data_IF_788065999234
#
_entry.id   IF_788065999234
#
_cell.length_a   1.000
_cell.length_b   1.000
_cell.length_c   1.000
_cell.angle_alpha   90.00
_cell.angle_beta   90.00
_cell.angle_gamma   90.00
#
_symmetry.space_group_name_H-M   'P 1'
#
loop_
_entity.id
_entity.type
_entity.pdbx_description
1 polymer ?
#
# COMPACT_ATOMS: atom_id res chain seq x y z
N UNK A 1 -8.91 -13.62 4.85
CA UNK A 1 -9.74 -13.00 5.28
C UNK A 1 -10.39 -11.94 3.48
N UNK A 2 -9.73 -11.76 3.00
CA UNK A 2 -10.07 -11.16 1.76
C UNK A 2 -10.14 -12.44 0.75
N UNK A 3 -9.79 -13.47 1.22
CA UNK A 3 -10.21 -14.74 -0.12
C UNK A 3 -11.93 -14.98 0.37
N UNK A 4 -11.67 -14.81 1.53
CA UNK A 4 -13.46 -15.45 2.12
C UNK A 4 -14.56 -14.71 1.50
N UNK A 5 -14.26 -13.32 1.42
CA UNK A 5 -14.95 -11.95 1.64
C UNK A 5 -14.72 -11.66 0.12
N UNK A 6 -16.42 -12.10 -0.69
CA UNK A 6 -16.63 -11.24 -2.30
C UNK A 6 -16.41 -10.10 -2.04
N UNK A 7 -16.92 -8.89 -1.05
CA UNK A 7 -17.05 -7.67 -0.96
C UNK A 7 -15.67 -7.21 -0.97
N UNK A 8 -14.49 -7.76 -0.21
CA UNK A 8 -13.08 -7.34 0.28
C UNK A 8 -12.44 -8.12 -1.11
N UNK A 9 -12.46 -9.37 -1.86
CA UNK A 9 -11.95 -9.46 -2.86
C UNK A 9 -12.24 -8.25 -3.83
N UNK A 10 -13.95 -7.71 -4.20
CA UNK A 10 -13.76 -7.25 -5.34
C UNK A 10 -13.16 -5.90 -5.04
N UNK A 11 -13.34 -4.91 -3.40
CA UNK A 11 -12.65 -3.89 -3.38
C UNK A 11 -11.11 -4.08 -4.15
N UNK A 12 -10.70 -5.04 -3.66
CA UNK A 12 -8.99 -5.13 -3.90
C UNK A 12 -8.90 -4.89 -5.51
N UNK A 13 -9.59 -5.84 -6.00
CA UNK A 13 -9.25 -5.73 -8.05
C UNK A 13 -9.51 -4.16 -8.27
N UNK A 14 -10.94 -3.66 -7.59
CA UNK A 14 -11.18 -2.12 -8.04
C UNK A 14 -10.25 -0.69 -8.11
N UNK A 15 -9.59 -1.63 -6.48
CA UNK A 15 -8.74 -0.35 -6.32
C UNK A 15 -7.15 -0.47 -6.73
N UNK A 16 -7.05 -1.71 -7.07
CA UNK A 16 -5.76 -1.57 -7.86
C UNK A 16 -5.48 -1.29 -8.77
N UNK A 17 -6.86 -1.39 -9.95
CA UNK A 17 -6.87 -0.27 -11.01
C UNK A 17 -6.41 1.61 -10.66
N UNK A 18 -7.10 1.66 -9.41
CA UNK A 18 -6.65 2.82 -9.02
C UNK A 18 -5.32 3.53 -8.46
N UNK A 19 -4.72 2.14 -8.37
CA UNK A 19 -3.79 2.47 -7.79
C UNK A 19 -3.51 2.40 -6.29
N UNK A 20 -4.38 2.37 -5.13
CA UNK A 20 -4.45 2.39 -4.20
C UNK A 20 -4.46 0.64 -3.91
N UNK A 21 -4.29 0.05 -2.74
CA UNK A 21 -3.78 -1.17 -2.02
C UNK A 21 -5.46 -1.44 -0.87
N UNK A 22 -5.93 -2.30 -0.76
CA UNK A 22 -6.09 -2.20 0.66
C UNK A 22 -5.29 -1.70 1.54
N UNK A 23 -3.93 -2.30 1.78
CA UNK A 23 -3.85 -1.71 3.07
C UNK A 23 -3.30 0.40 3.47
N UNK A 24 -3.89 0.54 2.29
CA UNK A 24 -3.63 2.25 2.12
C UNK A 24 -5.29 2.98 2.94
N UNK A 25 -6.08 1.78 3.09
CA UNK A 25 -7.20 2.28 3.55
C UNK A 25 -8.04 1.64 4.87
N UNK A 26 -8.84 1.88 5.71
CA UNK A 26 -9.44 1.28 7.34
C UNK A 26 -10.60 0.99 6.62
N UNK A 27 -10.90 -0.28 6.28
CA UNK A 27 -12.08 -0.75 6.26
C UNK A 27 -12.89 -1.57 7.04
N UNK A 28 -13.84 -0.63 8.16
CA UNK A 28 -14.56 -1.31 9.43
C UNK A 28 -15.84 -1.22 8.79
N UNK A 29 -16.99 -1.79 9.56
CA UNK A 29 -18.52 -2.55 9.35
C UNK A 29 -18.72 -1.10 10.26
N UNK A 30 -20.31 -0.76 9.86
CA UNK A 30 -20.74 0.09 10.75
C UNK A 30 -21.34 -0.50 12.17
N UNK A 31 -21.86 -1.50 12.26
CA UNK A 31 -22.01 -2.44 13.34
C UNK A 31 -21.15 -3.75 13.35
N UNK A 32 -20.24 -3.45 13.49
CA UNK A 32 -19.11 -4.43 13.55
C UNK A 32 -18.78 -6.06 14.44
N UNK A 33 -19.87 -6.01 15.35
CA UNK A 33 -20.06 -6.83 16.46
C UNK A 33 -21.66 -7.56 16.32
N UNK A 34 -22.44 -6.90 15.54
CA UNK A 34 -23.82 -7.61 15.45
C UNK A 34 -23.56 -8.56 14.25
N UNK A 35 -24.22 -9.89 14.54
CA UNK A 35 -24.62 -11.10 13.74
C UNK A 35 -26.14 -11.29 13.58
N UNK A 36 -26.47 -11.95 12.53
CA UNK A 36 -27.82 -12.31 12.32
C UNK A 36 -28.03 -13.04 13.78
N UNK A 37 -27.60 -13.68 14.09
CA UNK A 37 -28.03 -14.68 15.71
C UNK A 37 -27.48 -13.39 16.97
N UNK A 38 -27.00 -12.53 16.95
CA UNK A 38 -27.31 -12.01 18.01
C UNK A 38 -28.48 -11.08 18.30
N UNK A 39 -28.62 -10.65 17.22
CA UNK A 39 -29.92 -9.71 16.90
C UNK A 39 -31.70 -10.71 17.56
N UNK A 40 -31.45 -12.24 17.14
CA UNK A 40 -32.39 -12.76 17.80
C UNK A 40 -32.54 -13.27 19.26
N UNK A 41 -31.80 -12.64 19.82
CA UNK A 41 -31.28 -13.48 22.04
C UNK A 41 -31.16 -11.83 22.37
N UNK A 42 -31.06 -11.01 22.62
CA UNK A 42 -30.94 -9.30 22.70
C UNK A 42 -31.54 -8.59 21.89
N UNK A 43 -32.73 -7.83 22.68
CA UNK A 43 -33.49 -6.69 21.80
C UNK A 43 -32.63 -5.89 20.86
N UNK A 44 -32.99 -5.81 19.40
CA UNK A 44 -31.81 -5.22 18.61
C UNK A 44 -31.53 -4.11 18.65
N UNK A 45 -32.79 -3.11 19.07
CA UNK A 45 -32.41 -2.15 19.14
C UNK A 45 -30.94 -1.54 20.02
N UNK A 46 -31.05 -2.04 21.26
CA UNK A 46 -30.08 -1.88 22.56
C UNK A 46 -28.81 -2.02 21.77
N UNK A 47 -28.62 -3.35 21.18
CA UNK A 47 -27.33 -3.82 20.31
C UNK A 47 -26.85 -2.54 19.28
N UNK A 48 -27.95 -2.36 18.68
CA UNK A 48 -27.75 -1.66 17.59
C UNK A 48 -27.17 -0.52 18.10
N UNK A 49 -28.05 0.27 18.50
CA UNK A 49 -27.26 1.34 19.20
C UNK A 49 -25.85 1.46 20.02
N UNK A 50 -25.60 0.26 20.85
CA UNK A 50 -24.04 0.57 21.64
C UNK A 50 -22.96 0.17 20.71
N UNK A 51 -23.36 -0.53 19.46
CA UNK A 51 -22.30 -0.95 18.54
C UNK A 51 -22.38 0.27 17.33
N UNK A 52 -23.59 1.35 17.28
CA UNK A 52 -23.13 2.33 16.21
C UNK A 52 -22.35 3.40 17.28
N UNK A 53 -22.03 3.38 18.41
CA UNK A 53 -21.68 4.22 19.50
C UNK A 53 -19.82 3.69 19.50
N UNK A 54 -20.09 2.63 19.47
CA UNK A 54 -18.64 2.12 18.86
C UNK A 54 -17.90 2.83 17.98
N UNK A 55 -18.66 2.47 16.90
CA UNK A 55 -18.38 2.91 15.24
C UNK A 55 -17.89 4.54 15.32
N UNK A 56 -18.51 5.05 16.09
CA UNK A 56 -18.40 6.77 16.69
C UNK A 56 -17.43 6.60 17.02
N UNK A 57 -16.93 6.22 18.47
CA UNK A 57 -15.73 6.48 19.08
C UNK A 57 -14.60 5.77 18.18
N UNK A 58 -14.62 4.73 16.90
CA UNK A 58 -13.63 4.24 16.27
C UNK A 58 -13.17 5.68 15.44
N UNK A 59 -14.02 6.39 14.81
CA UNK A 59 -14.01 7.67 13.75
C UNK A 59 -13.23 8.96 14.84
N UNK A 60 -13.47 8.69 16.04
CA UNK A 60 -13.17 9.97 16.97
C UNK A 60 -11.54 9.11 17.15
N UNK A 61 -11.23 8.22 17.34
CA UNK A 61 -9.72 7.45 17.39
C UNK A 61 -8.75 8.35 16.24
N UNK A 62 -9.61 7.21 15.14
CA UNK A 62 -8.95 7.47 13.53
C UNK A 62 -8.68 8.61 13.08
N UNK A 63 -10.16 9.52 13.20
CA UNK A 63 -9.66 11.03 12.60
C UNK A 63 -9.86 10.99 11.32
N UNK A 64 -10.27 10.00 10.58
CA UNK A 64 -10.26 10.03 8.59
C UNK A 64 -10.50 11.45 8.27
N UNK A 65 -10.12 11.82 7.30
CA UNK A 65 -10.32 12.95 5.90
C UNK A 65 -11.81 12.82 5.44
N UNK A 66 -11.43 11.44 4.67
CA UNK A 66 -12.65 10.81 4.17
C UNK A 66 -13.04 9.67 4.58
N UNK A 67 -14.47 9.78 4.29
CA UNK A 67 -15.35 8.37 4.75
C UNK A 67 -16.14 8.05 3.18
N UNK A 68 -15.75 6.78 2.83
CA UNK A 68 -16.75 6.56 2.07
C UNK A 68 -17.88 4.90 2.96
N UNK A 69 -19.04 5.56 2.76
CA UNK A 69 -20.06 4.74 3.36
C UNK A 69 -20.64 4.30 1.92
N UNK A 70 -20.28 2.26 2.23
CA UNK A 70 -20.90 1.59 1.80
C UNK A 70 -21.86 0.96 2.53
N UNK A 71 -22.61 1.46 3.68
CA UNK A 71 -23.67 0.67 4.50
C UNK A 71 -24.79 1.33 4.86
N UNK A 72 -25.97 0.89 3.96
CA UNK A 72 -27.09 0.99 4.32
C UNK A 72 -27.83 1.06 5.54
N UNK A 73 -28.00 2.39 6.44
CA UNK A 73 -29.12 1.55 7.42
C UNK A 73 -29.90 1.21 7.35
N UNK A 74 -30.31 0.27 8.14
CA UNK A 74 -31.69 -0.77 7.73
C UNK A 74 -32.92 0.52 7.35
N UNK A 75 -33.82 0.47 6.94
CA UNK A 75 -34.71 1.10 7.04
C UNK A 75 -35.67 1.31 7.94
N UNK A 76 -36.29 2.28 8.47
CA UNK A 76 -37.33 1.87 9.41
C UNK A 76 -38.65 1.13 8.51
N UNK A 77 -38.45 0.11 9.61
CA UNK A 77 -38.89 -1.20 9.28
C UNK A 77 -38.53 -2.77 9.12
N UNK A 78 -37.10 -2.75 8.91
CA UNK A 78 -36.38 -3.75 8.96
C UNK A 78 -36.81 -4.73 10.66
N UNK A 79 -38.20 -5.15 10.12
CA UNK A 79 -38.19 -6.11 11.89
C UNK A 79 -37.35 -7.38 12.56
N UNK A 80 -35.90 -7.08 11.99
CA UNK A 80 -34.80 -7.98 12.17
C UNK A 80 -33.83 -7.24 13.08
N UNK A 81 -33.74 -6.07 12.30
CA UNK A 81 -32.26 -4.93 13.30
C UNK A 81 -33.67 -4.14 13.78
N UNK A 82 -34.93 -4.10 14.16
CA UNK A 82 -35.61 -2.90 14.84
C UNK A 82 -35.12 -1.32 14.27
N UNK A 83 -35.95 -0.43 15.18
CA UNK A 83 -35.67 1.20 14.77
C UNK A 83 -34.83 1.57 15.55
N UNK A 84 -33.97 2.23 14.81
CA UNK A 84 -32.59 2.88 15.78
C UNK A 84 -32.88 4.31 15.52
N UNK A 85 -32.87 5.27 16.10
CA UNK A 85 -32.96 6.95 15.66
C UNK A 85 -31.66 7.12 16.55
N UNK A 86 -30.45 7.99 15.69
CA UNK A 86 -29.93 8.63 16.30
C UNK A 86 -29.35 9.56 15.19
N UNK A 87 -29.16 11.35 15.70
CA UNK A 87 -28.78 11.93 14.53
C UNK A 87 -27.41 11.88 13.63
N UNK A 88 -26.37 11.25 14.38
CA UNK A 88 -25.03 10.76 13.53
C UNK A 88 -25.84 9.59 12.41
N UNK A 89 -26.66 8.72 13.23
CA UNK A 89 -26.95 7.48 12.02
C UNK A 89 -27.21 8.22 10.24
N UNK A 90 -28.60 8.86 10.69
CA UNK A 90 -29.28 9.59 9.36
C UNK A 90 -27.75 10.27 8.79
N UNK A 91 -26.99 11.29 9.62
CA UNK A 91 -26.18 11.43 8.66
C UNK A 91 -24.97 10.74 8.10
N UNK A 92 -24.74 9.66 8.74
CA UNK A 92 -23.84 8.51 8.09
C UNK A 92 -24.74 7.36 8.02
N UNK A 93 -26.00 7.52 7.12
CA UNK A 93 -26.54 6.20 6.59
C UNK A 93 -26.65 6.74 4.81
N UNK A 94 -25.94 5.77 3.95
CA UNK A 94 -26.00 5.66 2.74
C UNK A 94 -27.79 4.99 2.11
N UNK A 95 -27.65 6.07 1.26
CA UNK A 95 -29.13 5.65 0.36
C UNK A 95 -28.58 5.30 -1.43
N UNK A 96 -29.41 4.58 -1.75
CA UNK A 96 -28.91 4.66 -3.64
C UNK A 96 -29.46 5.88 -4.38
N UNK A 97 -30.02 6.60 -3.64
CA UNK A 97 -30.58 7.74 -4.44
C UNK A 97 -29.80 8.78 -3.87
N UNK A 98 -29.15 8.80 -2.93
CA UNK A 98 -27.25 9.60 -2.01
C UNK A 98 -26.44 9.43 -3.15
N UNK A 99 -26.35 8.17 -3.52
CA UNK A 99 -24.55 7.50 -4.14
C UNK A 99 -25.06 7.79 -5.56
N UNK A 100 -26.31 7.49 -6.12
CA UNK A 100 -26.45 8.08 -7.34
C UNK A 100 -25.99 9.77 -7.95
N UNK A 101 -26.89 10.61 -7.22
CA UNK A 101 -26.30 11.93 -6.80
C UNK A 101 -24.99 12.13 -6.38
N UNK A 102 -24.30 11.51 -6.12
CA UNK A 102 -22.79 11.50 -5.93
C UNK A 102 -21.98 12.76 -4.56
N UNK A 103 -23.41 11.95 -4.13
CA UNK A 103 -23.52 13.38 -2.54
C UNK A 103 -22.31 13.16 -1.66
N UNK A 104 -22.12 14.24 -1.62
CA UNK A 104 -20.92 14.53 -0.26
C UNK A 104 -21.04 15.29 0.66
N UNK A 105 -20.86 14.96 2.18
CA UNK A 105 -21.61 15.90 3.09
C UNK A 105 -20.28 16.18 4.05
N UNK A 106 -20.49 17.28 4.74
CA UNK A 106 -19.35 17.63 5.81
C UNK A 106 -19.98 17.36 7.30
N UNK A 107 -19.43 15.91 7.70
CA UNK A 107 -20.10 15.29 8.53
C UNK A 107 -18.96 15.97 10.30
N UNK A 108 -19.43 16.43 11.01
CA UNK A 108 -18.64 16.67 12.66
C UNK A 108 -18.93 15.61 13.16
N UNK A 109 -17.52 14.69 13.60
CA UNK A 109 -17.57 13.89 14.68
C UNK A 109 -16.79 13.96 15.89
N UNK A 110 -17.27 14.55 17.16
CA UNK A 110 -16.63 14.72 18.30
C UNK A 110 -15.74 16.17 18.05
N UNK A 111 -16.04 16.76 17.00
CA UNK A 111 -15.46 17.89 16.91
C UNK A 111 -14.56 18.08 15.70
N UNK A 112 -14.08 16.63 14.43
CA UNK A 112 -13.32 16.11 13.60
C UNK A 112 -14.28 16.70 12.74
N UNK A 113 -14.26 17.45 11.90
CA UNK A 113 -14.88 17.85 10.64
C UNK A 113 -14.02 16.51 9.57
N UNK A 114 -15.33 15.70 8.97
CA UNK A 114 -14.42 14.62 7.76
C UNK A 114 -15.86 14.80 6.34
N UNK A 115 -15.16 14.90 5.17
CA UNK A 115 -15.93 14.04 4.27
C UNK A 115 -16.46 13.06 3.97
N UNK A 116 -17.70 12.96 4.40
CA UNK A 116 -18.68 11.78 4.01
C UNK A 116 -19.43 11.57 2.03
N UNK A 117 -18.55 10.52 2.07
CA UNK A 117 -19.24 10.22 0.53
C UNK A 117 -20.22 8.89 0.49
N UNK A 118 -21.06 9.35 0.00
CA UNK A 118 -22.39 8.23 0.35
C UNK A 118 -22.67 7.03 -0.98
N UNK A 119 -22.34 6.18 -0.37
CA UNK A 119 -22.17 5.11 -1.57
C UNK A 119 -23.55 3.57 -1.34
N UNK A 120 -23.49 3.29 -2.88
CA UNK A 120 -24.14 1.66 -2.76
C UNK A 120 -23.63 0.90 -1.62
N UNK A 121 -24.76 -0.14 -1.11
CA UNK A 121 -24.21 -1.46 -0.57
C UNK A 121 -23.28 -1.86 -1.19
N UNK A 122 -21.99 -2.53 -0.88
CA UNK A 122 -21.41 -3.61 -2.08
C UNK A 122 -22.07 -4.72 -2.13
N UNK A 123 -22.54 -5.29 -1.27
CA UNK A 123 -23.10 -6.22 -1.86
C UNK A 123 -24.18 -6.44 -2.85
N UNK A 124 -25.06 -5.59 -3.03
CA UNK A 124 -26.02 -5.12 -4.00
C UNK A 124 -25.22 -5.43 -5.53
N UNK A 125 -23.89 -4.86 -5.49
CA UNK A 125 -22.61 -4.41 -6.60
C UNK A 125 -22.55 -5.96 -6.49
N UNK A 126 -21.98 -6.52 -6.30
CA UNK A 126 -21.16 -7.81 -5.70
C UNK A 126 -22.64 -9.16 -6.18
N UNK A 127 -23.65 -8.84 -6.80
CA UNK A 127 -24.92 -9.50 -6.24
C UNK A 127 -25.69 -9.71 -7.24
N UNK A 128 -26.06 -8.41 -8.10
CA UNK A 128 -26.86 -8.05 -8.64
C UNK A 128 -26.98 -7.03 -9.98
N UNK A 129 -26.22 -5.97 -9.89
CA UNK A 129 -26.19 -4.76 -10.90
C UNK A 129 -24.99 -4.48 -11.46
N UNK A 130 -24.68 -4.43 -12.74
CA UNK A 130 -23.50 -3.77 -13.64
C UNK A 130 -23.67 -2.13 -13.51
N UNK A 131 -24.50 -1.10 -13.48
CA UNK A 131 -25.15 -0.64 -13.39
C UNK A 131 -24.84 0.28 -12.30
N UNK A 132 -25.29 -0.60 -11.16
CA UNK A 132 -24.80 0.12 -9.66
C UNK A 132 -22.64 0.08 -9.36
N UNK A 133 -22.39 -1.27 -10.19
CA UNK A 133 -21.06 -1.05 -10.04
C UNK A 133 -20.51 -0.20 -10.95
N UNK A 134 -20.92 0.23 -11.87
CA UNK A 134 -20.54 1.43 -12.49
C UNK A 134 -20.53 3.28 -11.72
N UNK A 135 -21.25 3.05 -11.26
CA UNK A 135 -21.35 3.87 -10.33
C UNK A 135 -20.64 4.05 -9.01
N UNK A 136 -20.07 3.09 -8.37
CA UNK A 136 -19.25 2.91 -7.38
C UNK A 136 -17.98 2.72 -7.82
N UNK A 137 -17.55 2.26 -9.01
CA UNK A 137 -16.41 2.71 -10.17
C UNK A 137 -15.81 4.34 -10.07
N UNK A 138 -16.90 4.76 -10.74
CA UNK A 138 -17.09 5.94 -10.74
C UNK A 138 -16.37 7.13 -9.70
N UNK A 139 -17.32 6.70 -8.73
CA UNK A 139 -16.70 7.66 -7.44
C UNK A 139 -16.00 7.34 -6.82
N UNK A 140 -15.54 6.03 -6.78
CA UNK A 140 -13.96 5.63 -6.34
C UNK A 140 -12.68 6.22 -7.34
N UNK A 141 -12.78 6.30 -8.14
CA UNK A 141 -12.23 7.05 -9.43
C UNK A 141 -11.91 8.00 -8.93
N UNK A 142 -13.24 8.87 -8.44
CA UNK A 142 -13.12 10.39 -8.60
C UNK A 142 -12.66 10.65 -6.61
N UNK A 143 -12.47 10.07 -5.95
CA UNK A 143 -12.07 10.35 -4.35
C UNK A 143 -10.74 9.55 -4.76
N UNK A 144 -10.31 8.55 -5.14
CA UNK A 144 -9.24 7.47 -4.94
C UNK A 144 -8.51 7.69 -6.02
N UNK A 145 -8.77 8.04 -7.10
CA UNK A 145 -8.26 7.83 -8.28
C UNK A 145 -6.76 8.97 -7.88
N UNK A 146 -6.86 10.35 -7.76
CA UNK A 146 -5.81 11.19 -7.66
C UNK A 146 -4.72 11.06 -6.67
N UNK A 147 -5.26 10.03 -5.26
CA UNK A 147 -4.54 9.63 -4.21
C UNK A 147 -3.53 8.22 -5.08
N UNK A 148 -4.04 7.86 -5.64
CA UNK A 148 -3.57 6.64 -6.38
C UNK A 148 -2.14 7.13 -7.39
N UNK A 149 -2.52 8.11 -8.24
CA UNK A 149 -1.89 8.66 -9.33
C UNK A 149 -0.47 9.74 -8.15
N UNK A 150 -1.04 9.94 -7.29
CA UNK A 150 0.22 10.79 -6.13
C UNK A 150 0.84 9.58 -5.52
N UNK A 151 0.74 8.42 -5.05
CA UNK A 151 1.28 7.64 -4.38
C UNK A 151 2.17 6.73 -5.58
N UNK A 152 1.51 6.20 -6.59
CA UNK A 152 2.76 5.65 -7.85
C UNK A 152 3.71 6.64 -8.26
N UNK A 153 3.28 8.12 -8.64
CA UNK A 153 4.53 9.08 -9.08
C UNK A 153 5.73 9.24 -8.00
N UNK A 154 5.00 8.98 -6.55
CA UNK A 154 6.15 8.82 -5.39
C UNK A 154 6.85 7.73 -4.99
N UNK A 155 6.01 6.73 -5.68
CA UNK A 155 6.74 5.63 -5.82
C UNK A 155 7.89 5.51 -6.94
N UNK A 156 7.59 5.98 -7.87
CA UNK A 156 8.39 5.82 -8.89
C UNK A 156 9.94 6.82 -8.68
N UNK A 157 9.36 8.01 -8.03
CA UNK A 157 10.91 8.73 -7.95
C UNK A 157 11.47 8.04 -6.59
N UNK A 158 10.61 7.24 -5.77
CA UNK A 158 11.84 6.71 -4.54
C UNK A 158 12.72 5.67 -5.09
N UNK A 159 12.13 4.45 -6.28
CA UNK A 159 12.82 3.97 -6.84
C UNK A 159 13.56 3.93 -7.88
N UNK A 160 13.88 5.42 -8.78
CA UNK A 160 14.79 5.48 -9.37
C UNK A 160 15.70 6.42 -8.52
N UNK A 161 15.07 7.01 -7.17
CA UNK A 161 16.53 7.54 -6.48
C UNK A 161 17.19 6.41 -6.05
N UNK A 162 16.73 4.97 -5.33
CA UNK A 162 17.35 4.06 -4.83
C UNK A 162 17.97 3.26 -5.91
N UNK A 163 17.56 2.95 -7.08
CA UNK A 163 18.33 3.05 -8.33
C UNK A 163 19.47 3.70 -9.10
N UNK A 164 19.15 5.08 -8.72
CA UNK A 164 20.73 6.01 -8.85
C UNK A 164 21.86 5.67 -7.96
N UNK A 165 21.10 5.89 -6.57
CA UNK A 165 21.90 5.27 -5.58
C UNK A 165 22.91 4.07 -5.62
N UNK A 166 22.40 2.79 -5.62
CA UNK A 166 22.44 1.94 -6.38
C UNK A 166 23.76 1.61 -7.46
N UNK A 167 23.46 2.57 -8.14
CA UNK A 167 24.75 2.51 -9.44
C UNK A 167 26.07 3.56 -9.12
N UNK A 168 25.50 4.13 -8.61
CA UNK A 168 26.55 4.95 -7.82
C UNK A 168 27.27 4.02 -6.97
N UNK A 169 26.90 3.50 -6.02
CA UNK A 169 27.69 2.64 -5.19
C UNK A 169 28.65 1.52 -5.99
N UNK A 170 27.96 1.09 -6.91
CA UNK A 170 28.39 -0.08 -7.81
C UNK A 170 29.37 0.68 -8.66
N UNK A 171 29.17 1.59 -9.55
CA UNK A 171 30.85 2.49 -10.39
C UNK A 171 31.61 2.63 -9.12
N UNK A 172 31.24 3.10 -7.77
CA UNK A 172 32.32 3.76 -6.78
C UNK A 172 32.88 2.54 -6.14
N UNK A 173 32.47 1.51 -6.10
CA UNK A 173 33.20 0.02 -6.24
C UNK A 173 33.81 -0.41 -7.14
N UNK A 174 34.00 -0.18 -8.51
CA UNK A 174 34.58 -0.91 -9.50
C UNK A 174 35.49 -0.15 -9.88
N UNK A 175 35.51 1.68 -9.77
CA UNK A 175 36.24 2.61 -9.62
C UNK A 175 37.31 2.02 -8.40
N UNK A 176 37.05 1.92 -7.38
CA UNK A 176 37.85 1.97 -6.27
C UNK A 176 38.91 0.08 -6.19
N UNK A 177 37.93 -0.84 -6.92
CA UNK A 177 38.59 -2.13 -7.68
C UNK A 177 39.93 -2.15 -8.54
N UNK A 178 39.14 -1.30 -9.45
CA UNK A 178 40.15 -0.80 -10.97
C UNK A 178 41.80 0.08 -10.17
N UNK A 179 41.20 0.85 -9.19
CA UNK A 179 42.36 1.69 -8.33
C UNK A 179 43.50 0.84 -7.77
N UNK A 180 42.95 -0.15 -6.86
CA UNK A 180 43.75 -1.44 -5.81
C UNK A 180 44.36 -2.04 -7.25
N UNK A 181 43.67 -2.55 -8.23
CA UNK A 181 44.60 -3.47 -9.14
C UNK A 181 45.88 -2.38 -10.10
N UNK A 182 46.00 -0.95 -9.92
CA UNK A 182 46.95 -0.57 -10.34
C UNK A 182 47.68 -0.70 -9.34
N UNK A 183 47.65 0.01 -8.07
CA UNK A 183 48.67 -0.02 -7.16
C UNK A 183 49.45 -1.30 -7.09
N UNK A 184 48.70 -2.49 -7.39
CA UNK A 184 49.22 -3.79 -6.97
C UNK A 184 50.28 -4.17 -7.78
N UNK A 185 49.77 -3.40 -8.83
CA UNK A 185 51.17 -3.51 -10.36
C UNK A 185 52.19 -2.79 -10.36
N UNK A 186 51.79 -1.52 -9.78
CA UNK A 186 52.91 -0.58 -9.14
C UNK A 186 53.50 -1.07 -8.38
N UNK A 187 53.33 -2.02 -7.26
CA UNK A 187 53.95 -2.57 -6.18
C UNK A 187 54.90 -3.58 -6.51
N UNK A 188 54.17 -4.53 -7.65
CA UNK A 188 55.06 -5.78 -7.99
C UNK A 188 56.15 -4.97 -8.92
N UNK A 189 56.08 -4.13 -9.72
CA UNK A 189 57.27 -3.52 -11.01
C UNK A 189 57.86 -2.82 -9.77
N UNK A 190 58.15 -2.21 -8.55
CA UNK A 190 58.79 -1.99 -8.27
C UNK A 190 59.45 -2.97 -7.42
N UNK A 191 59.12 -3.63 -6.68
CA UNK A 191 59.56 -5.26 -5.59
C UNK A 191 60.09 -5.67 -6.94
N UNK A 192 59.89 -5.95 -8.29
CA UNK A 192 60.42 -6.37 -9.14
C UNK A 192 61.85 -6.02 -9.81
N UNK A 193 61.73 -4.33 -9.64
CA UNK A 193 63.29 -3.72 -9.54
C UNK A 193 63.91 -3.72 -8.38
N UNK A 194 63.58 -3.97 -7.27
CA UNK A 194 64.27 -4.57 -5.70
C UNK A 194 64.69 -5.73 -6.02
N UNK A 195 63.55 -6.56 -6.24
CA UNK A 195 64.32 -8.29 -6.15
C UNK A 195 65.55 -8.51 -6.75
N UNK A 196 66.08 -7.48 -7.40
CA UNK A 196 67.58 -7.91 -7.23
C UNK A 196 68.78 -7.94 -6.04
N UNK A 197 67.76 -7.68 -5.33
CA UNK A 197 68.44 -7.02 -3.59
C UNK A 197 68.07 -8.75 -2.12
N UNK A 198 66.91 -9.55 -3.20
CA UNK A 198 67.06 -10.93 -2.59
C UNK A 198 65.78 -10.90 -1.04
N UNK A 199 64.64 -10.05 -1.02
CA UNK A 199 64.17 -10.35 0.26
C UNK A 199 62.39 -10.26 -0.09
N UNK A 200 61.87 -10.14 -1.57
CA UNK A 200 60.51 -9.96 -1.53
C UNK A 200 59.47 -11.03 -2.28
N UNK A 201 59.79 -12.01 -2.30
CA UNK A 201 59.42 -13.22 -2.63
C UNK A 201 57.70 -13.89 -2.19
N UNK A 202 57.77 -13.60 -0.80
CA UNK A 202 56.43 -13.96 0.13
C UNK A 202 55.11 -12.97 -0.21
N UNK A 203 55.68 -11.60 -0.57
CA UNK A 203 54.69 -10.47 -0.61
C UNK A 203 54.20 -10.22 -1.87
N UNK A 204 55.42 -10.32 -2.93
CA UNK A 204 54.54 -10.43 -4.62
C UNK A 204 53.71 -11.81 -4.60
N UNK A 205 53.87 -12.96 -4.07
CA UNK A 205 52.53 -13.98 -3.88
C UNK A 205 51.61 -13.52 -3.93
N UNK A 206 51.37 -13.19 -2.61
CA UNK A 206 50.31 -12.36 -2.04
C UNK A 206 49.09 -11.32 -2.29
N UNK A 207 49.83 -10.22 -3.25
CA UNK A 207 49.35 -9.76 -3.70
C UNK A 207 48.78 -10.14 -5.50
N UNK A 208 49.67 -11.05 -5.98
CA UNK A 208 49.16 -11.76 -6.89
C UNK A 208 47.97 -12.50 -6.71
N UNK A 209 47.80 -13.16 -5.81
CA UNK A 209 46.63 -13.48 -5.17
C UNK A 209 45.61 -13.29 -5.30
N UNK A 210 45.55 -11.59 -4.30
CA UNK A 210 44.63 -10.64 -4.24
C UNK A 210 44.18 -10.02 -5.90
N UNK A 211 44.98 -9.80 -6.74
CA UNK A 211 44.94 -9.42 -7.65
C UNK A 211 44.14 -10.23 -8.39
N UNK A 212 44.21 -11.50 -8.88
CA UNK A 212 43.58 -12.57 -9.38
C UNK A 212 42.07 -12.62 -8.97
N UNK A 213 41.69 -12.79 -7.29
CA UNK A 213 40.48 -12.08 -6.66
C UNK A 213 39.93 -11.13 -7.35
N UNK A 214 40.32 -9.85 -7.40
CA UNK A 214 39.70 -8.47 -7.57
C UNK A 214 39.45 -8.71 -8.98
N UNK A 215 39.98 -9.19 -9.97
CA UNK A 215 39.79 -9.63 -11.22
C UNK A 215 38.71 -10.14 -11.28
N UNK A 216 38.01 -11.19 -10.81
CA UNK A 216 37.26 -12.59 -10.27
C UNK A 216 36.00 -11.49 -10.39
N UNK A 217 35.85 -10.47 -9.39
CA UNK A 217 34.95 -10.04 -8.72
C UNK A 217 34.39 -8.54 -9.70
N UNK A 218 35.43 -8.35 -10.71
CA UNK A 218 35.27 -6.93 -11.52
C UNK A 218 34.49 -7.26 -12.61
N UNK A 219 35.08 -9.14 -13.12
CA UNK A 219 34.58 -9.69 -14.33
C UNK A 219 32.85 -10.02 -13.56
N UNK A 220 32.41 -10.68 -12.16
CA UNK A 220 31.16 -10.82 -12.05
C UNK A 220 30.30 -9.48 -12.05
N UNK A 221 30.84 -8.72 -11.52
CA UNK A 221 30.13 -7.43 -11.27
C UNK A 221 29.63 -6.77 -13.06
N UNK A 222 30.51 -7.14 -13.37
CA UNK A 222 30.49 -6.36 -15.23
C UNK A 222 29.23 -7.51 -15.89
N UNK A 223 29.22 -8.50 -15.33
CA UNK A 223 28.22 -9.84 -16.11
C UNK A 223 26.99 -9.49 -15.15
N UNK A 224 26.72 -9.26 -14.11
CA UNK A 224 25.50 -9.16 -13.82
C UNK A 224 24.57 -8.00 -14.06
N UNK A 225 25.34 -6.90 -14.96
CA UNK A 225 24.76 -6.14 -15.54
C UNK A 225 23.20 -6.50 -16.42
N UNK A 226 22.97 -7.15 -17.10
CA UNK A 226 21.96 -7.81 -18.04
C UNK A 226 20.97 -8.21 -17.20
N UNK A 227 20.51 -8.56 -16.22
CA UNK A 227 19.71 -9.95 -15.97
C UNK A 227 18.71 -9.29 -14.80
N UNK A 228 19.51 -8.21 -13.93
CA UNK A 228 18.63 -7.11 -12.48
C UNK A 228 17.50 -6.13 -12.85
N UNK A 229 17.59 -6.20 -14.09
CA UNK A 229 16.25 -5.21 -14.52
C UNK A 229 15.01 -5.08 -15.24
N UNK A 230 14.86 -6.66 -14.92
CA UNK A 230 13.32 -7.21 -16.17
C UNK A 230 12.57 -6.61 -14.84
N UNK A 231 11.07 -5.57 -14.82
CA UNK A 231 10.23 -5.81 -14.07
C UNK A 231 9.75 -7.50 -13.84
N UNK A 232 9.53 -7.53 -12.37
CA UNK A 232 8.66 -9.12 -12.72
C UNK A 232 6.89 -8.43 -12.74
N UNK A 233 6.57 -8.93 -14.16
CA UNK A 233 5.20 -8.76 -14.17
C UNK A 233 4.30 -9.43 -13.41
#
# INVERSE_FOLDING_TARGET
MVQLSPTLGWLKENLELMKPGLRDMIAMDTYPMITDGSLVSRGSAELVADSFERTLKCLQYIHPQILILCQCCSKAGDEKWGSFSHPKAEELCSSEACARQEQVKTVDVYGHQMLVVHEVHLQDVVQYNQETEEVLNTIFTMVLGPFGQWKDRRLTVQREAARREYVMVKEGVREGMRGLIRQMQLFEHICGQEARNGVLSKATKRVEEWRKQMESWAKEMDAGGNESLKPQS
#
